data_IF_139730948561
#
_entry.id   IF_139730948561
#
_cell.length_a   1.000
_cell.length_b   1.000
_cell.length_c   1.000
_cell.angle_alpha   90.00
_cell.angle_beta   90.00
_cell.angle_gamma   90.00
#
_symmetry.space_group_name_H-M   'P 1'
#
loop_
_entity.id
_entity.type
_entity.pdbx_description
1 polymer ?
#
# COMPACT_ATOMS: atom_id res chain seq x y z
N UNK A 1 -17.02 1.41 6.32
CA UNK A 1 -16.11 0.59 7.63
C UNK A 1 -14.86 -0.20 6.94
N UNK A 2 -13.51 0.49 7.68
CA UNK A 2 -12.61 -0.39 7.43
C UNK A 2 -12.74 -1.77 7.29
N UNK A 3 -11.84 -2.53 6.09
CA UNK A 3 -12.03 -3.69 6.89
C UNK A 3 -10.92 -4.24 8.30
N UNK A 4 -11.67 -5.44 8.94
CA UNK A 4 -10.58 -5.48 10.14
C UNK A 4 -9.15 -6.07 10.10
N UNK A 5 -9.37 -6.90 8.96
CA UNK A 5 -7.96 -7.07 8.35
C UNK A 5 -6.72 -6.24 8.11
N UNK A 6 -7.34 -5.26 7.40
CA UNK A 6 -6.78 -4.17 7.13
C UNK A 6 -6.20 -3.29 8.15
N UNK A 7 -7.30 -2.83 9.35
CA UNK A 7 -6.92 -2.42 10.15
C UNK A 7 -6.04 -3.03 11.40
N UNK A 8 -5.92 -4.24 11.56
CA UNK A 8 -4.78 -4.88 12.14
C UNK A 8 -3.45 -5.03 11.27
N UNK A 9 -3.55 -4.91 10.16
CA UNK A 9 -1.88 -4.90 9.39
C UNK A 9 -1.78 -3.95 9.81
N UNK A 10 -2.32 -2.70 9.37
CA UNK A 10 -1.97 -1.00 9.59
C UNK A 10 -1.89 -0.96 10.93
N UNK A 11 -2.40 -1.23 12.30
CA UNK A 11 -1.84 -1.16 13.48
C UNK A 11 -1.01 -1.72 13.72
N UNK A 12 -0.39 -3.11 13.58
CA UNK A 12 0.86 -3.87 13.79
C UNK A 12 2.07 -3.08 12.80
N UNK A 13 1.68 -2.56 12.33
CA UNK A 13 3.14 -1.41 11.21
C UNK A 13 3.19 -0.47 11.84
N UNK A 14 1.72 0.66 12.77
CA UNK A 14 2.19 1.53 13.40
C UNK A 14 3.39 1.24 14.96
N UNK A 15 2.58 0.00 15.20
CA UNK A 15 3.38 -0.12 16.40
C UNK A 15 4.85 -0.63 16.21
N UNK A 16 5.28 -1.51 15.41
CA UNK A 16 6.57 -1.59 14.53
C UNK A 16 7.26 -0.41 14.39
N UNK A 17 7.08 0.71 13.69
CA UNK A 17 7.48 2.04 13.27
C UNK A 17 7.82 2.86 14.54
N UNK A 18 6.94 2.53 15.44
CA UNK A 18 7.10 3.55 17.22
C UNK A 18 8.01 2.56 17.72
N UNK A 19 8.21 1.34 17.94
CA UNK A 19 9.53 0.47 17.97
C UNK A 19 10.46 0.86 17.65
N UNK A 20 10.72 0.83 16.36
CA UNK A 20 11.85 1.47 15.38
C UNK A 20 12.11 2.71 16.05
N UNK A 21 11.56 3.40 15.99
CA UNK A 21 11.39 4.98 16.21
C UNK A 21 12.48 5.54 17.95
N UNK A 22 11.97 4.03 19.04
CA UNK A 22 12.97 4.53 19.93
C UNK A 22 13.99 3.73 20.04
N UNK A 23 14.01 2.23 19.22
CA UNK A 23 15.77 2.09 18.97
C UNK A 23 16.15 2.72 18.24
N UNK A 24 16.19 3.59 17.23
CA UNK A 24 16.77 4.49 16.52
C UNK A 24 17.66 5.82 17.68
N UNK A 25 16.48 5.86 18.71
CA UNK A 25 16.63 7.17 19.83
C UNK A 25 18.03 6.78 20.94
N UNK A 26 18.15 5.56 20.95
CA UNK A 26 19.27 4.83 21.42
C UNK A 26 20.66 4.75 20.93
N UNK A 27 20.36 4.42 19.73
CA UNK A 27 21.84 4.20 18.85
C UNK A 27 21.58 4.96 17.73
N UNK A 28 21.90 6.86 17.97
CA UNK A 28 21.57 7.56 16.07
C UNK A 28 22.53 7.37 15.56
N UNK A 29 24.01 6.96 15.99
CA UNK A 29 25.17 6.96 14.92
C UNK A 29 24.83 5.60 13.93
N UNK A 30 24.05 4.70 14.41
CA UNK A 30 24.13 2.94 13.91
C UNK A 30 23.56 3.28 12.43
N UNK A 31 24.29 4.26 11.51
CA UNK A 31 23.54 4.18 10.05
C UNK A 31 23.29 2.43 9.58
N UNK A 32 24.30 2.00 9.36
CA UNK A 32 23.38 0.30 8.94
C UNK A 32 22.85 -0.24 9.87
N UNK A 33 22.46 -0.10 10.87
CA UNK A 33 20.98 -0.81 11.51
C UNK A 33 19.68 0.13 10.79
N UNK A 34 19.88 1.55 10.72
CA UNK A 34 18.49 1.94 10.51
C UNK A 34 18.71 1.90 9.03
N UNK A 35 19.14 1.85 7.90
CA UNK A 35 19.69 1.18 6.84
C UNK A 35 18.74 -0.48 6.55
N UNK A 36 19.07 -1.12 7.50
CA UNK A 36 18.46 -2.83 7.17
C UNK A 36 16.94 -2.18 8.43
N UNK A 37 16.71 -1.44 8.91
CA UNK A 37 15.12 -1.36 9.68
C UNK A 37 14.58 -0.45 8.66
N UNK A 38 15.13 0.36 7.45
CA UNK A 38 14.45 1.13 6.23
C UNK A 38 13.85 0.25 4.99
N UNK A 39 14.83 -0.86 5.00
CA UNK A 39 14.85 -2.00 3.69
C UNK A 39 13.30 -2.88 4.86
N UNK A 40 13.55 -3.10 5.66
CA UNK A 40 12.38 -4.70 5.76
C UNK A 40 11.10 -3.72 6.21
N UNK A 41 11.21 -2.34 6.59
CA UNK A 41 10.06 -1.44 6.66
C UNK A 41 8.96 -1.50 5.37
N UNK A 42 10.34 -0.99 4.15
CA UNK A 42 9.92 -0.58 3.11
C UNK A 42 9.75 -2.51 2.26
N UNK A 43 9.83 -3.65 2.56
CA UNK A 43 8.89 -4.98 2.29
C UNK A 43 7.63 -5.09 2.99
N UNK A 44 7.39 -4.23 4.27
CA UNK A 44 6.14 -5.17 4.75
C UNK A 44 4.91 -3.41 4.59
N UNK A 45 5.81 -2.21 3.85
CA UNK A 45 4.64 -1.69 3.66
C UNK A 45 3.87 -1.95 2.34
N UNK A 46 4.94 -2.41 1.55
CA UNK A 46 4.55 -2.80 -0.01
C UNK A 46 3.66 -4.36 0.02
N UNK A 47 4.20 -5.13 1.08
CA UNK A 47 3.32 -6.46 1.32
C UNK A 47 1.66 -5.90 1.69
N UNK A 48 1.24 -4.93 2.80
CA UNK A 48 0.79 -4.02 3.05
C UNK A 48 0.00 -3.57 1.96
N UNK A 49 0.38 -2.65 1.05
CA UNK A 49 -0.16 -2.03 0.46
C UNK A 49 -0.71 -3.06 -1.13
N UNK A 50 -0.40 -3.90 -1.14
CA UNK A 50 -0.82 -5.22 -2.34
C UNK A 50 -1.71 -6.06 -1.21
N UNK A 51 -2.29 -6.00 -0.77
CA UNK A 51 -2.99 -6.80 0.39
C UNK A 51 -4.11 -6.20 0.68
N UNK A 52 -4.26 -5.12 1.07
CA UNK A 52 -5.10 -3.87 1.14
C UNK A 52 -5.83 -3.63 -0.07
N UNK A 53 -5.08 -2.90 -1.20
CA UNK A 53 -5.87 -3.16 -2.08
C UNK A 53 -6.95 -4.47 -3.09
N UNK A 54 -6.09 -5.54 -2.81
CA UNK A 54 -6.80 -6.94 -2.86
C UNK A 54 -8.10 -6.44 -2.34
N UNK A 55 -7.78 -6.24 -0.90
CA UNK A 55 -8.90 -6.84 0.05
C UNK A 55 -10.33 -5.90 -0.07
N UNK A 56 -9.56 -4.38 -0.27
CA UNK A 56 -10.94 -3.52 -0.63
C UNK A 56 -11.64 -3.72 -1.92
N UNK A 57 -11.08 -3.84 -2.81
CA UNK A 57 -12.31 -4.32 -3.73
C UNK A 57 -12.62 -5.61 -3.98
N UNK A 58 -12.10 -6.89 -3.29
CA UNK A 58 -13.03 -8.14 -2.99
C UNK A 58 -14.06 -7.68 -2.36
N UNK A 59 -13.98 -7.22 -1.12
CA UNK A 59 -14.73 -6.81 -0.13
C UNK A 59 -15.88 -5.82 -0.51
N UNK A 60 -16.08 -4.85 -2.12
CA UNK A 60 -16.47 -4.15 -2.94
C UNK A 60 -17.54 -5.15 -3.44
N UNK A 61 -16.97 -6.15 -4.26
CA UNK A 61 -17.58 -7.36 -4.95
C UNK A 61 -18.26 -8.09 -4.33
N UNK A 62 -17.95 -8.63 -2.56
CA UNK A 62 -19.31 -8.93 -2.12
C UNK A 62 -20.32 -8.32 -1.59
N UNK A 63 -20.14 -6.99 -1.55
CA UNK A 63 -21.23 -6.58 -0.91
C UNK A 63 -22.45 -5.94 -2.26
N UNK A 64 -21.85 -6.41 -3.19
CA UNK A 64 -22.44 -5.72 -4.34
C UNK A 64 -22.59 -6.38 -5.27
N UNK A 65 -21.86 -7.58 -5.85
CA UNK A 65 -22.15 -8.73 -6.92
C UNK A 65 -22.91 -10.20 -6.37
N UNK A 66 -23.29 -10.89 -7.65
CA UNK A 66 -23.18 -12.59 -7.39
C UNK A 66 -22.05 -13.29 -6.59
N UNK A 67 -22.01 -14.42 -6.29
CA UNK A 67 -21.07 -14.88 -5.50
C UNK A 67 -20.25 -15.73 -7.08
N UNK A 68 -20.34 -15.89 -8.16
CA UNK A 68 -20.15 -16.45 -9.53
C UNK A 68 -19.12 -14.93 -9.88
N UNK A 69 -19.42 -13.60 -9.63
CA UNK A 69 -18.82 -12.54 -9.62
C UNK A 69 -17.91 -12.01 -8.80
N UNK A 70 -18.01 -12.63 -7.54
CA UNK A 70 -16.94 -12.01 -6.06
C UNK A 70 -15.54 -13.37 -6.60
N UNK A 71 -16.09 -14.52 -7.07
CA UNK A 71 -14.90 -15.65 -7.39
C UNK A 71 -14.34 -15.61 -8.30
N UNK A 72 -14.81 -14.38 -9.42
CA UNK A 72 -14.18 -14.22 -10.46
C UNK A 72 -12.98 -13.19 -10.13
N UNK A 73 -13.74 -11.80 -9.40
CA UNK A 73 -12.94 -10.90 -8.76
C UNK A 73 -11.53 -11.25 -7.87
N UNK A 74 -11.92 -12.47 -7.19
CA UNK A 74 -10.94 -12.89 -6.19
C UNK A 74 -10.20 -13.35 -6.81
N UNK A 75 -10.32 -14.35 -7.43
CA UNK A 75 -9.11 -14.86 -8.80
C UNK A 75 -8.09 -14.19 -9.54
N UNK A 76 -9.04 -12.89 -10.30
CA UNK A 76 -8.36 -11.97 -10.82
C UNK A 76 -7.02 -11.32 -9.74
N UNK A 77 -7.36 -11.06 -8.51
CA UNK A 77 -6.74 -10.36 -7.53
C UNK A 77 -5.76 -11.11 -6.83
N UNK A 78 -5.87 -13.01 -6.53
CA UNK A 78 -4.72 -13.73 -6.53
C UNK A 78 -3.58 -13.07 -7.34
N UNK A 79 -3.61 -12.86 -8.18
CA UNK A 79 -2.04 -12.34 -9.06
C UNK A 79 -2.06 -10.89 -9.16
N UNK A 80 -2.51 -9.75 -7.82
CA UNK A 80 -2.20 -8.75 -7.99
C UNK A 80 -1.12 -8.60 -7.62
N UNK A 81 0.26 -8.20 -7.99
CA UNK A 81 1.42 -8.17 -7.07
C UNK A 81 2.00 -6.80 -7.68
N UNK A 82 2.90 -6.07 -6.89
CA UNK A 82 3.67 -4.81 -7.40
C UNK A 82 2.63 -3.81 -7.40
N UNK A 83 2.07 -3.46 -6.79
CA UNK A 83 1.04 -2.24 -6.70
C UNK A 83 1.44 -0.49 -7.09
N UNK A 84 2.27 -0.72 -8.49
CA UNK A 84 2.15 0.23 -8.62
C UNK A 84 1.37 1.16 -9.07
N UNK A 85 1.05 2.41 -9.39
CA UNK A 85 -0.36 3.67 -9.02
C UNK A 85 -0.62 3.20 -10.59
N UNK A 86 0.11 2.82 -11.93
CA UNK A 86 -0.66 2.53 -12.92
C UNK A 86 -1.23 1.27 -13.08
N UNK A 87 -0.45 0.13 -11.97
CA UNK A 87 -1.44 -0.85 -12.24
C UNK A 87 -2.48 -0.91 -10.95
N UNK A 88 -2.75 0.23 -10.17
CA UNK A 88 -3.74 0.55 -9.57
C UNK A 88 -4.85 1.20 -9.96
N UNK A 89 -4.37 2.17 -11.43
CA UNK A 89 -5.59 2.92 -11.77
C UNK A 89 -6.10 2.23 -12.96
N UNK A 90 -5.61 0.84 -13.67
CA UNK A 90 -5.73 -0.12 -14.05
C UNK A 90 -7.12 -0.97 -14.24
N UNK A 91 -6.68 -1.43 -12.54
CA UNK A 91 -7.74 -1.96 -11.55
C UNK A 91 -8.77 -1.19 -11.65
N UNK A 92 -8.84 0.04 -10.99
CA UNK A 92 -10.36 1.04 -10.87
C UNK A 92 -10.29 1.05 -12.14
N UNK A 93 -10.21 1.63 -13.34
CA UNK A 93 -10.48 1.34 -15.04
C UNK A 93 -11.21 0.31 -15.22
N UNK A 94 -10.82 -0.91 -14.74
CA UNK A 94 -11.32 -2.05 -15.19
C UNK A 94 -12.92 -2.50 -14.08
N UNK A 95 -13.01 -1.71 -13.32
CA UNK A 95 -14.44 -1.54 -12.54
C UNK A 95 -14.96 -0.50 -12.65
N UNK A 96 -14.46 1.13 -13.14
CA UNK A 96 -15.37 2.31 -13.91
C UNK A 96 -14.21 2.48 -14.05
N UNK A 97 -13.90 3.36 -15.28
CA UNK A 97 -13.25 4.78 -15.96
C UNK A 97 -13.42 5.68 -14.95
N UNK A 98 -14.64 6.02 -14.60
CA UNK A 98 -14.46 7.51 -14.01
C UNK A 98 -14.07 7.54 -12.15
N UNK A 99 -13.93 6.03 -11.85
CA UNK A 99 -13.41 5.95 -10.28
C UNK A 99 -11.63 5.92 -10.93
N UNK A 100 -10.82 5.34 -12.02
CA UNK A 100 -9.30 5.49 -12.63
C UNK A 100 -9.42 7.22 -12.54
N UNK A 101 -10.25 7.71 -12.95
CA UNK A 101 -10.27 9.43 -13.00
C UNK A 101 -10.67 10.32 -12.14
N UNK A 102 -10.82 9.70 -11.07
CA UNK A 102 -11.09 10.41 -9.63
C UNK A 102 -9.83 10.07 -8.95
N UNK A 103 -9.37 8.60 -8.99
CA UNK A 103 -7.92 8.20 -8.27
C UNK A 103 -6.89 8.98 -8.85
N UNK A 104 -6.54 9.09 -9.71
CA UNK A 104 -5.47 10.01 -10.93
C UNK A 104 -5.63 11.56 -10.23
N UNK A 105 -6.79 11.73 -10.13
CA UNK A 105 -6.96 13.54 -10.07
C UNK A 105 -6.38 13.65 -8.77
N UNK A 106 -6.85 12.61 -7.23
CA UNK A 106 -6.39 12.54 -6.27
C UNK A 106 -5.46 12.12 -5.45
N UNK A 107 -4.79 11.47 -6.20
CA UNK A 107 -3.38 11.05 -6.21
C UNK A 107 -1.97 11.30 -6.93
N UNK A 108 -2.24 12.52 -7.86
CA UNK A 108 -1.06 13.27 -8.51
C UNK A 108 -0.27 13.51 -7.40
N UNK A 109 1.10 13.50 -7.63
CA UNK A 109 1.99 14.39 -6.78
C UNK A 109 2.71 13.01 -5.81
N UNK A 110 2.96 13.48 -4.92
CA UNK A 110 3.64 12.94 -3.59
C UNK A 110 2.88 11.45 -3.51
N UNK A 111 1.44 10.98 -3.49
CA UNK A 111 0.83 9.84 -2.88
C UNK A 111 1.51 8.89 -4.20
N UNK A 112 1.43 9.25 -5.21
CA UNK A 112 1.65 8.39 -6.78
C UNK A 112 3.40 8.44 -6.53
N UNK A 113 4.28 8.91 -6.55
CA UNK A 113 5.44 8.92 -6.18
C UNK A 113 6.08 8.03 -5.32
N UNK A 114 5.47 8.39 -4.02
CA UNK A 114 5.58 7.57 -2.44
C UNK A 114 5.46 6.18 -3.28
N UNK A 115 4.01 5.95 -3.36
CA UNK A 115 3.83 3.96 -3.93
C UNK A 115 4.48 3.56 -4.88
N UNK A 116 5.15 4.57 -5.85
CA UNK A 116 5.74 4.32 -7.17
C UNK A 116 7.29 3.46 -6.61
N UNK A 117 8.10 4.44 -4.88
CA UNK A 117 9.05 4.49 -4.70
C UNK A 117 9.12 3.05 -3.86
N UNK A 118 8.10 2.70 -3.02
CA UNK A 118 8.51 1.68 -2.20
C UNK A 118 8.01 0.59 -3.15
N UNK A 119 7.45 0.66 -4.52
CA UNK A 119 7.16 -1.45 -5.53
C UNK A 119 8.83 -0.74 -6.26
N UNK A 120 9.47 0.31 -6.49
CA UNK A 120 10.96 -0.04 -7.20
C UNK A 120 11.82 -0.12 -5.99
N UNK A 121 11.64 0.32 -4.36
CA UNK A 121 12.51 -0.17 -3.48
C UNK A 121 12.43 -1.35 -2.94
N UNK A 122 11.20 -1.96 -2.81
CA UNK A 122 11.39 -3.28 -2.77
C UNK A 122 11.37 -4.34 -3.69
N UNK A 123 11.24 -4.00 -4.95
CA UNK A 123 11.87 -5.03 -6.01
C UNK A 123 13.51 -4.73 -6.05
N UNK A 124 13.90 -3.78 -5.77
CA UNK A 124 15.38 -3.50 -5.71
C UNK A 124 15.76 -4.63 -4.76
N UNK A 125 15.09 -4.39 -3.35
CA UNK A 125 15.70 -5.20 -2.23
C UNK A 125 15.85 -6.63 -2.89
N UNK A 126 14.29 -7.00 -2.98
CA UNK A 126 14.58 -8.35 -3.33
C UNK A 126 15.19 -9.00 -4.62
N UNK A 127 15.89 -8.09 -5.52
CA UNK A 127 17.38 -8.22 -6.18
C UNK A 127 18.56 -8.41 -5.66
N UNK A 128 18.51 -8.13 -4.25
CA UNK A 128 20.25 -7.66 -3.58
C UNK A 128 20.91 -6.63 -4.16
N UNK A 129 20.22 -5.50 -4.65
CA UNK A 129 20.73 -4.36 -4.69
C UNK A 129 20.75 -3.50 -3.63
N UNK A 130 21.45 -2.16 -3.91
CA UNK A 130 21.69 -1.45 -3.02
C UNK A 130 20.49 -0.25 -3.17
N UNK A 131 19.69 -0.13 -1.58
CA UNK A 131 18.74 0.92 -1.84
C UNK A 131 19.06 2.08 -0.74
N UNK A 132 19.17 3.44 -0.81
CA UNK A 132 19.27 4.31 0.00
C UNK A 132 18.15 5.06 0.44
N UNK A 133 17.45 4.12 0.97
CA UNK A 133 15.85 4.45 2.29
C UNK A 133 16.32 4.83 3.19
N UNK A 134 15.86 6.11 3.52
CA UNK A 134 16.06 6.13 5.02
C UNK A 134 14.95 6.17 6.20
N UNK A 135 14.74 5.73 7.31
CA UNK A 135 13.99 5.87 7.98
C UNK A 135 12.41 6.60 8.16
N UNK A 136 13.14 8.25 7.50
CA UNK A 136 12.31 9.32 7.91
C UNK A 136 11.45 8.59 6.38
N UNK A 137 12.26 8.82 4.80
CA UNK A 137 11.83 8.21 3.81
C UNK A 137 10.70 7.57 3.62
N UNK A 138 11.00 6.06 4.22
CA UNK A 138 9.81 4.72 4.30
C UNK A 138 8.63 5.19 5.36
N UNK A 139 8.97 6.35 6.24
CA UNK A 139 7.87 6.08 7.36
C UNK A 139 6.54 7.38 6.53
N UNK A 140 7.52 8.55 5.38
CA UNK A 140 6.46 9.46 4.79
C UNK A 140 5.65 8.89 3.33
N UNK A 141 6.63 7.79 3.20
CA UNK A 141 5.97 6.72 1.91
C UNK A 141 4.65 5.99 2.37
N UNK A 142 4.87 5.45 3.65
CA UNK A 142 3.68 4.55 4.30
C UNK A 142 2.38 5.44 4.89
N UNK A 143 2.88 6.75 5.26
CA UNK A 143 1.87 7.64 5.42
C UNK A 143 1.12 7.95 4.33
N UNK A 144 1.66 8.18 3.22
CA UNK A 144 1.08 8.77 1.81
C UNK A 144 0.36 7.25 1.46
N UNK A 145 1.02 5.91 1.72
CA UNK A 145 -0.15 4.43 1.60
C UNK A 145 -1.04 4.50 2.46
N UNK A 146 -1.32 4.80 3.44
CA UNK A 146 -2.34 5.17 4.17
C UNK A 146 -3.12 6.25 3.31
N UNK A 147 -3.22 6.94 2.74
CA UNK A 147 -4.22 8.18 2.30
C UNK A 147 -4.58 7.49 1.00
N UNK A 148 -3.51 6.81 -0.05
CA UNK A 148 -3.79 6.18 -1.09
C UNK A 148 -5.08 4.95 -0.62
N UNK A 149 -5.03 4.34 0.64
CA UNK A 149 -6.26 3.38 0.79
C UNK A 149 -7.16 4.04 1.19
N UNK A 150 -7.26 5.07 2.00
CA UNK A 150 -8.70 6.31 2.27
C UNK A 150 -9.28 6.57 0.99
N UNK A 151 -8.96 7.21 0.02
CA UNK A 151 -9.21 7.84 -1.36
C UNK A 151 -9.77 6.24 -1.86
N UNK A 152 -8.99 5.28 -2.41
CA UNK A 152 -9.91 4.03 -2.86
C UNK A 152 -10.84 3.81 -1.90
N UNK A 153 -11.05 3.04 -0.98
CA UNK A 153 -12.10 3.38 0.11
C UNK A 153 -13.24 4.32 -0.21
N UNK A 154 -12.65 5.59 -0.15
CA UNK A 154 -13.83 6.56 -0.43
C UNK A 154 -14.72 6.26 -1.67
N UNK A 155 -14.09 6.33 -2.74
CA UNK A 155 -14.24 6.37 -4.16
C UNK A 155 -15.47 4.84 -4.47
N UNK A 156 -15.01 3.79 -3.63
CA UNK A 156 -15.53 3.19 -3.78
C UNK A 156 -16.99 2.66 -2.98
N UNK A 157 -16.75 3.51 -2.05
CA UNK A 157 -18.30 3.71 -0.94
C UNK A 157 -19.05 5.46 -1.29
N UNK A 158 -18.72 6.12 -2.12
CA UNK A 158 -19.47 7.23 -2.60
C UNK A 158 -20.45 6.80 -3.50
N UNK A 159 -20.32 5.97 -4.11
CA UNK A 159 -21.25 5.49 -5.34
C UNK A 159 -22.21 4.38 -4.65
N UNK A 160 -22.70 4.97 -3.56
CA UNK A 160 -23.71 3.86 -2.78
C UNK A 160 -25.26 3.95 -3.91
#
# INVERSE_FOLDING_TARGET
MRSLKIVREQQSLDNLFAKISQIQRISPDDTDLQAHWARYLCILVSGFLENSISTIHIEYAQKKATPQIVNFVEKRLEKFQNPRMEKVFQLMDSFDKKWGEQLRTRTEGEIKDAVNAIVDSRNSIAHGKSVGISYITIKNYYESSKKLLDILEDILNSNK
#
